data_IF_988647470739
#
_entry.id   IF_988647470739
#
_cell.length_a   1.000
_cell.length_b   1.000
_cell.length_c   1.000
_cell.angle_alpha   90.00
_cell.angle_beta   90.00
_cell.angle_gamma   90.00
#
_symmetry.space_group_name_H-M   'P 1'
#
loop_
_entity.id
_entity.type
_entity.pdbx_description
1 polymer ?
#
# COMPACT_ATOMS: atom_id res chain seq x y z
N UNK A 1 -7.29 27.35 25.07
CA UNK A 1 -6.58 27.17 23.40
C UNK A 1 -5.81 25.82 23.23
N UNK A 2 -5.26 25.35 24.45
CA UNK A 2 -4.23 24.11 24.33
C UNK A 2 -5.31 22.85 23.98
N UNK A 3 -6.42 22.65 24.67
CA UNK A 3 -7.08 21.17 24.45
C UNK A 3 -7.75 21.09 23.31
N UNK A 4 -7.94 21.93 22.44
CA UNK A 4 -8.26 22.42 21.25
C UNK A 4 -7.10 21.29 19.95
N UNK A 5 -5.93 21.93 20.55
CA UNK A 5 -4.73 21.33 20.03
C UNK A 5 -4.55 19.89 19.93
N UNK A 6 -4.47 19.39 21.01
CA UNK A 6 -4.44 18.02 21.44
C UNK A 6 -5.52 17.09 21.05
N UNK A 7 -6.86 17.64 21.24
CA UNK A 7 -7.88 17.04 20.46
C UNK A 7 -7.78 16.59 19.06
N UNK A 8 -7.33 17.57 18.20
CA UNK A 8 -6.83 17.71 16.64
C UNK A 8 -5.64 16.80 16.24
N UNK A 9 -5.01 16.77 17.48
CA UNK A 9 -3.37 16.16 17.13
C UNK A 9 -4.35 14.55 17.18
N UNK A 10 -4.66 13.79 18.23
CA UNK A 10 -5.26 12.82 18.50
C UNK A 10 -5.74 12.14 16.98
N UNK A 11 -6.89 13.08 16.78
CA UNK A 11 -7.87 13.07 15.76
C UNK A 11 -7.29 12.67 14.31
N UNK A 12 -5.80 13.40 14.07
CA UNK A 12 -5.75 13.77 13.06
C UNK A 12 -4.45 12.24 12.68
N UNK A 13 -3.90 11.87 14.07
CA UNK A 13 -2.69 11.16 14.57
C UNK A 13 -3.64 9.58 14.25
N UNK A 14 -5.08 9.62 14.46
CA UNK A 14 -5.41 8.47 15.02
C UNK A 14 -6.24 8.29 12.83
N UNK A 15 -6.65 8.92 12.52
CA UNK A 15 -7.07 8.97 10.99
C UNK A 15 -6.04 8.88 10.14
N UNK A 16 -4.24 9.27 10.12
CA UNK A 16 -3.36 8.81 9.32
C UNK A 16 -3.12 6.89 9.74
N UNK A 17 -3.37 6.69 11.13
CA UNK A 17 -3.38 5.25 11.21
C UNK A 17 -4.17 4.36 10.17
N UNK A 18 -5.45 4.90 10.38
CA UNK A 18 -6.51 3.80 9.78
C UNK A 18 -6.32 4.22 8.24
N UNK A 19 -5.85 5.56 7.92
CA UNK A 19 -5.42 5.50 6.37
C UNK A 19 -4.45 4.53 5.33
N UNK A 20 -3.24 4.39 6.85
CA UNK A 20 -2.31 3.42 6.40
C UNK A 20 -3.09 1.80 6.37
N UNK A 21 -3.35 1.83 7.47
CA UNK A 21 -4.23 0.55 7.70
C UNK A 21 -4.94 -0.18 6.22
N UNK A 22 -6.13 1.02 5.82
CA UNK A 22 -6.99 0.63 4.92
C UNK A 22 -6.73 1.13 3.46
N UNK A 23 -5.34 1.16 3.06
CA UNK A 23 -4.75 1.53 2.20
C UNK A 23 -4.63 0.85 1.01
N UNK A 24 -5.36 0.72 -0.22
CA UNK A 24 -5.43 -0.31 -1.18
C UNK A 24 -4.13 -0.20 -1.92
N UNK A 25 -3.80 -1.46 -2.17
CA UNK A 25 -2.70 -1.59 -3.26
C UNK A 25 -2.81 -1.28 -4.23
N UNK A 26 -3.75 -1.24 -4.57
CA UNK A 26 -4.16 -0.31 -6.45
C UNK A 26 -3.70 0.91 -6.62
N UNK A 27 -4.04 1.61 -5.48
CA UNK A 27 -3.61 3.28 -5.36
C UNK A 27 -2.32 3.38 -5.35
N UNK A 28 -1.43 2.65 -4.66
CA UNK A 28 -0.02 2.82 -4.40
C UNK A 28 0.65 2.79 -5.86
N UNK A 29 0.26 1.09 -6.27
CA UNK A 29 0.97 1.11 -7.27
C UNK A 29 0.49 1.91 -8.41
N UNK A 30 -0.71 2.06 -9.02
CA UNK A 30 -1.08 3.74 -9.62
C UNK A 30 -0.32 4.71 -9.55
N UNK A 31 -0.11 5.63 -8.48
CA UNK A 31 1.08 6.64 -8.32
C UNK A 31 2.31 6.54 -7.87
N UNK A 32 3.00 5.22 -8.32
CA UNK A 32 4.44 5.15 -8.12
C UNK A 32 4.77 4.61 -9.98
N UNK A 33 6.09 4.88 -10.12
CA UNK A 33 6.87 4.78 -11.19
C UNK A 33 7.30 3.30 -11.07
N UNK A 34 6.26 2.76 -11.81
CA UNK A 34 6.63 0.66 -12.42
C UNK A 34 8.18 0.79 -13.17
N UNK A 35 9.35 0.24 -13.11
CA UNK A 35 9.99 0.16 -13.75
C UNK A 35 9.40 -0.27 -15.59
N UNK A 36 9.95 0.03 -16.46
CA UNK A 36 9.11 -0.40 -17.69
C UNK A 36 9.14 -1.75 -18.28
N UNK A 37 10.25 -2.48 -17.72
CA UNK A 37 10.19 -4.31 -17.76
C UNK A 37 9.24 -5.01 -16.64
N UNK A 38 8.04 -3.96 -15.89
CA UNK A 38 7.46 -4.67 -14.78
C UNK A 38 5.95 -4.19 -15.53
N UNK A 39 5.53 -5.43 -15.77
CA UNK A 39 3.87 -5.00 -15.95
C UNK A 39 2.88 -5.82 -15.01
N UNK A 40 2.28 -5.11 -14.22
CA UNK A 40 1.23 -5.74 -13.27
C UNK A 40 -0.15 -5.40 -13.41
N UNK A 41 -0.54 -6.39 -13.44
CA UNK A 41 -2.31 -6.88 -14.18
C UNK A 41 -3.40 -7.30 -13.13
N UNK A 42 -4.13 -6.76 -12.51
CA UNK A 42 -5.28 -7.61 -11.26
C UNK A 42 -4.63 -6.96 -10.33
N UNK A 43 -3.92 -6.25 -10.01
CA UNK A 43 -3.81 -5.95 -8.64
C UNK A 43 -5.18 -5.83 -7.68
N UNK A 44 -5.03 -6.75 -6.26
CA UNK A 44 -6.31 -6.37 -5.43
C UNK A 44 -5.89 -6.37 -4.07
N UNK A 45 -6.48 -6.09 -3.01
CA UNK A 45 -6.27 -6.20 -1.77
C UNK A 45 -5.88 -4.55 -0.99
N UNK A 46 -5.12 -4.50 -0.16
CA UNK A 46 -4.66 -3.52 0.62
C UNK A 46 -2.64 -3.68 0.59
N UNK A 47 -2.36 -2.68 0.85
CA UNK A 47 -0.93 -2.10 1.08
C UNK A 47 0.16 -3.75 2.08
N UNK A 48 -0.08 -3.76 3.17
CA UNK A 48 -0.32 -4.72 3.49
C UNK A 48 -0.14 -6.20 3.38
N UNK A 49 -1.44 -6.29 2.74
CA UNK A 49 -1.71 -8.12 2.09
C UNK A 49 -2.52 -7.95 0.76
N UNK A 50 -1.57 -7.84 -0.05
CA UNK A 50 -1.81 -7.63 -1.56
C UNK A 50 -2.41 -9.07 -2.69
N UNK A 51 -2.80 -8.97 -3.39
CA UNK A 51 -2.94 -10.00 -4.54
C UNK A 51 -2.85 -9.47 -5.94
N UNK A 52 -2.07 -10.32 -6.43
CA UNK A 52 -1.46 -9.74 -7.88
C UNK A 52 -2.07 -11.08 -9.13
N UNK A 53 -2.79 -11.04 -9.88
CA UNK A 53 -3.10 -12.00 -10.27
C UNK A 53 -1.77 -12.35 -11.61
N UNK A 54 -1.22 -11.38 -12.22
CA UNK A 54 -0.37 -11.44 -12.93
C UNK A 54 0.63 -10.26 -12.87
N UNK A 55 2.17 -10.76 -12.87
CA UNK A 55 3.30 -9.81 -12.83
C UNK A 55 4.19 -10.45 -14.33
N UNK A 56 4.49 -9.36 -15.55
CA UNK A 56 4.91 -9.59 -16.06
C UNK A 56 6.71 -9.23 -16.11
N UNK A 57 7.74 -9.87 -15.98
CA UNK A 57 9.29 -9.08 -15.70
C UNK A 57 10.12 -10.08 -16.58
N UNK A 58 10.53 -8.82 -17.97
CA UNK A 58 11.57 -9.38 -18.61
C UNK A 58 11.30 -10.76 -19.40
N UNK A 59 9.99 -10.35 -19.70
CA UNK A 59 8.80 -11.44 -20.76
C UNK A 59 8.98 -13.09 -19.70
N UNK A 60 9.39 -12.79 -18.61
CA UNK A 60 8.86 -13.59 -17.50
C UNK A 60 7.56 -13.16 -17.04
N UNK A 61 6.16 -14.34 -17.48
CA UNK A 61 4.94 -14.16 -16.26
C UNK A 61 4.81 -15.15 -15.26
N UNK A 62 4.50 -14.19 -14.03
CA UNK A 62 4.37 -14.80 -12.57
C UNK A 62 3.25 -14.71 -12.48
N UNK A 63 1.88 -15.58 -12.09
CA UNK A 63 0.61 -15.61 -12.16
C UNK A 63 0.56 -15.74 -10.12
N UNK A 64 -0.42 -15.50 -10.07
CA UNK A 64 -1.31 -15.45 -8.42
C UNK A 64 -0.19 -15.40 -7.45
N UNK A 65 0.53 -13.93 -7.46
CA UNK A 65 1.86 -13.59 -6.70
C UNK A 65 0.80 -13.11 -5.50
N UNK A 66 1.57 -13.31 -4.43
CA UNK A 66 0.62 -13.10 -2.91
C UNK A 66 1.68 -12.39 -2.36
N UNK A 67 1.56 -11.04 -1.87
CA UNK A 67 2.55 -10.01 -1.20
C UNK A 67 2.05 -9.49 0.17
N UNK A 68 2.81 -9.43 1.03
CA UNK A 68 2.56 -9.51 2.46
C UNK A 68 3.61 -8.58 2.69
N UNK A 69 3.17 -7.28 3.45
CA UNK A 69 4.08 -6.32 3.93
C UNK A 69 4.08 -6.09 5.77
N UNK A 70 4.97 -6.28 6.21
CA UNK A 70 4.85 -5.83 7.68
C UNK A 70 4.76 -4.77 7.97
N UNK A 71 3.82 -3.99 8.74
CA UNK A 71 3.51 -2.95 9.27
C UNK A 71 4.42 -2.33 10.03
N UNK A 72 5.68 -2.79 10.51
CA UNK A 72 6.60 -2.52 11.23
C UNK A 72 7.42 -2.25 10.09
N UNK A 73 7.78 -2.13 8.70
CA UNK A 73 8.50 -1.42 8.05
C UNK A 73 8.60 -0.44 7.68
N UNK A 74 7.20 0.40 7.78
CA UNK A 74 7.20 1.45 8.22
C UNK A 74 8.43 2.33 8.92
N UNK A 75 8.68 1.73 9.91
CA UNK A 75 9.97 1.85 11.46
C UNK A 75 11.08 1.88 10.74
N UNK A 76 11.13 1.13 10.23
CA UNK A 76 12.98 0.17 9.31
C UNK A 76 13.33 0.99 8.08
#
# INVERSE_FOLDING_TARGET
MKKWFAITAIFLSSYMVFLLASAPLALVINNIKLPKNIALQGVSGSIWQGEIVKVTINNNEIEKVKTTVSFWSLFS
#
